data_IF_348345701326
#
_entry.id   IF_348345701326
#
_cell.length_a   1.000
_cell.length_b   1.000
_cell.length_c   1.000
_cell.angle_alpha   90.00
_cell.angle_beta   90.00
_cell.angle_gamma   90.00
#
_symmetry.space_group_name_H-M   'P 1'
#
loop_
_entity.id
_entity.type
_entity.pdbx_description
1 polymer ?
#
# COMPACT_ATOMS: atom_id res chain seq x y z
N UNK A 1 -5.25 -3.99 4.25
CA UNK A 1 -4.09 -4.36 3.28
C UNK A 1 -3.59 -4.85 3.72
N UNK A 2 -2.81 -5.68 3.00
CA UNK A 2 -1.65 -6.49 3.36
C UNK A 2 -0.45 -6.22 3.45
N UNK A 3 -0.04 -6.09 4.91
CA UNK A 3 1.55 -5.67 4.93
C UNK A 3 2.93 -6.64 4.50
N UNK A 4 2.85 -6.25 3.63
CA UNK A 4 4.15 -7.39 2.86
C UNK A 4 3.30 -7.92 1.07
N UNK A 5 2.35 -6.89 0.62
CA UNK A 5 2.46 -7.38 -0.76
C UNK A 5 3.60 -6.87 -1.39
N UNK A 6 4.33 -7.55 -2.29
CA UNK A 6 4.90 -7.04 -3.49
C UNK A 6 4.36 -6.25 -4.07
N UNK A 7 5.57 -5.12 -3.97
CA UNK A 7 5.64 -3.79 -4.57
C UNK A 7 5.51 -3.72 -6.28
N UNK A 8 4.60 -3.12 -6.82
CA UNK A 8 4.21 -2.85 -7.93
C UNK A 8 4.92 -2.98 -9.07
N UNK A 9 6.17 -2.61 -8.82
CA UNK A 9 7.20 -2.22 -9.88
C UNK A 9 8.03 -3.96 -9.88
N UNK A 10 7.92 -4.28 -9.01
CA UNK A 10 8.57 -5.71 -8.92
C UNK A 10 7.60 -6.70 -9.41
N UNK A 11 6.52 -6.62 -9.48
CA UNK A 11 5.35 -6.92 -10.39
C UNK A 11 5.73 -6.91 -11.37
N UNK A 12 5.56 -5.64 -11.77
CA UNK A 12 5.64 -5.30 -13.56
C UNK A 12 7.46 -6.19 -13.56
N UNK A 13 8.02 -5.89 -13.23
CA UNK A 13 9.70 -6.62 -13.78
C UNK A 13 8.94 -7.86 -13.82
N UNK A 14 8.38 -8.74 -12.78
CA UNK A 14 8.29 -10.32 -13.33
C UNK A 14 7.63 -10.46 -14.78
N UNK A 15 6.33 -9.58 -15.14
CA UNK A 15 5.65 -9.32 -15.95
C UNK A 15 6.07 -9.58 -16.84
N UNK A 16 7.28 -8.06 -16.97
CA UNK A 16 8.01 -8.03 -18.01
C UNK A 16 8.91 -9.18 -18.35
N UNK A 17 9.56 -9.70 -17.40
CA UNK A 17 11.14 -10.66 -17.53
C UNK A 17 10.14 -11.80 -17.82
N UNK A 18 8.79 -12.58 -17.82
CA UNK A 18 8.15 -13.84 -17.89
C UNK A 18 8.97 -14.83 -18.77
N UNK A 19 9.55 -14.82 -19.59
CA UNK A 19 10.64 -15.37 -20.66
C UNK A 19 11.55 -16.10 -19.50
N UNK A 20 12.30 -15.57 -18.45
CA UNK A 20 13.08 -16.23 -17.87
C UNK A 20 12.51 -16.87 -16.77
N UNK A 21 11.41 -17.42 -16.79
CA UNK A 21 10.60 -18.16 -15.96
C UNK A 21 9.81 -18.90 -16.67
N UNK A 22 9.92 -19.23 -18.20
CA UNK A 22 9.37 -20.14 -19.51
C UNK A 22 9.68 -21.31 -19.22
N UNK A 23 8.89 -22.28 -19.47
CA UNK A 23 9.17 -23.89 -19.00
C UNK A 23 10.13 -24.39 -17.93
N UNK A 24 10.05 -23.34 -16.70
CA UNK A 24 11.32 -23.67 -15.84
C UNK A 24 9.99 -24.37 -14.98
N UNK A 25 10.63 -25.46 -14.03
CA UNK A 25 9.60 -25.52 -12.24
C UNK A 25 9.89 -23.55 -11.51
N UNK A 26 9.41 -23.46 -11.01
CA UNK A 26 9.01 -22.17 -9.92
C UNK A 26 8.76 -22.58 -8.42
N UNK A 27 9.86 -21.90 -7.85
CA UNK A 27 9.73 -22.66 -6.28
C UNK A 27 9.58 -21.44 -5.71
N UNK A 28 8.69 -21.28 -4.59
CA UNK A 28 7.99 -19.90 -4.24
C UNK A 28 8.15 -19.94 -2.77
N UNK A 29 9.00 -19.64 -1.92
CA UNK A 29 9.42 -19.33 -0.64
C UNK A 29 8.81 -18.18 -0.01
N UNK A 30 7.71 -18.81 0.97
CA UNK A 30 7.20 -17.20 1.83
C UNK A 30 6.39 -16.45 0.84
N UNK A 31 4.94 -17.55 0.30
CA UNK A 31 4.27 -17.35 -0.78
C UNK A 31 3.01 -16.01 -0.25
N UNK A 32 3.05 -15.73 1.11
CA UNK A 32 1.75 -14.47 1.28
C UNK A 32 0.46 -14.69 0.95
N UNK A 33 0.39 -13.72 -0.02
CA UNK A 33 -0.65 -13.98 -0.65
C UNK A 33 -0.95 -14.18 -2.74
N UNK A 34 -0.01 -14.98 -2.49
CA UNK A 34 0.16 -15.70 -3.73
C UNK A 34 0.73 -14.61 -5.26
N UNK A 35 1.37 -13.38 -4.62
CA UNK A 35 1.48 -12.29 -5.56
C UNK A 35 1.42 -12.45 -6.88
N UNK A 36 2.79 -13.39 -6.52
CA UNK A 36 3.90 -13.21 -7.90
C UNK A 36 3.48 -14.30 -8.34
N UNK A 37 2.97 -15.38 -8.02
CA UNK A 37 2.16 -16.66 -8.88
C UNK A 37 0.99 -16.11 -9.47
N UNK A 38 0.33 -15.42 -8.83
CA UNK A 38 -0.90 -14.76 -9.90
C UNK A 38 -0.47 -14.09 -11.03
N UNK A 39 0.98 -12.92 -10.53
CA UNK A 39 1.92 -12.80 -12.30
C UNK A 39 2.42 -13.18 -13.45
N UNK A 40 2.76 -14.38 -12.61
CA UNK A 40 3.31 -15.53 -13.34
C UNK A 40 2.40 -16.35 -14.13
N UNK A 41 1.07 -16.56 -13.36
CA UNK A 41 0.07 -17.49 -13.93
C UNK A 41 -0.62 -16.65 -15.16
N UNK A 42 -0.42 -15.50 -14.85
CA UNK A 42 -1.59 -14.89 -16.40
C UNK A 42 -0.39 -14.07 -17.23
N UNK A 43 1.55 -14.73 -17.30
CA UNK A 43 1.73 -14.27 -18.41
C UNK A 43 1.89 -14.44 -19.19
N UNK A 44 2.26 -13.72 -20.25
CA UNK A 44 2.45 -14.57 -21.84
C UNK A 44 2.68 -15.97 -22.00
N UNK A 45 4.35 -16.17 -21.67
CA UNK A 45 4.59 -17.60 -21.12
C UNK A 45 4.30 -17.58 -20.05
N UNK A 46 4.38 -18.83 -19.61
CA UNK A 46 3.95 -19.60 -18.03
C UNK A 46 5.41 -19.91 -18.05
N UNK A 47 5.50 -19.99 -16.61
CA UNK A 47 6.29 -21.64 -16.22
C UNK A 47 5.71 -22.79 -16.16
N UNK A 48 6.33 -24.19 -16.32
CA UNK A 48 6.16 -25.11 -16.43
C UNK A 48 4.99 -25.69 -15.27
N UNK A 49 5.89 -25.49 -13.93
CA UNK A 49 5.00 -25.65 -13.13
C UNK A 49 5.12 -24.34 -11.87
N UNK A 50 4.26 -24.17 -10.78
CA UNK A 50 4.89 -23.67 -10.11
C UNK A 50 4.11 -24.34 -8.17
N UNK A 51 5.50 -24.15 -7.61
CA UNK A 51 5.10 -24.59 -6.10
C UNK A 51 5.50 -23.81 -5.46
N UNK A 52 4.16 -23.78 -4.23
CA UNK A 52 4.47 -22.41 -3.25
C UNK A 52 4.28 -22.91 -1.69
N UNK A 53 5.07 -22.46 -1.07
CA UNK A 53 5.60 -22.78 0.39
C UNK A 53 5.51 -21.56 0.88
N UNK A 54 5.03 -21.43 2.48
CA UNK A 54 4.31 -20.81 3.70
C UNK A 54 4.05 -21.28 4.77
N UNK A 55 4.75 -20.85 6.13
CA UNK A 55 3.99 -21.32 7.26
C UNK A 55 2.75 -21.02 8.16
N UNK A 56 2.19 -19.78 8.00
CA UNK A 56 1.04 -18.88 8.16
C UNK A 56 -0.08 -19.39 7.66
N UNK A 57 -0.90 -19.82 9.18
CA UNK A 57 -2.70 -20.24 8.70
C UNK A 57 -2.91 -19.94 7.52
N UNK A 58 -2.96 -18.55 7.07
CA UNK A 58 -3.48 -17.41 6.34
C UNK A 58 -2.85 -17.88 4.82
N UNK A 59 -2.11 -18.02 4.46
CA UNK A 59 -1.35 -18.39 3.61
C UNK A 59 -1.58 -19.70 2.94
N UNK A 60 -1.20 -21.22 4.15
CA UNK A 60 -2.01 -22.36 4.20
C UNK A 60 -3.22 -22.98 4.09
N UNK A 61 -3.78 -22.46 4.52
CA UNK A 61 -5.52 -22.23 3.80
C UNK A 61 -5.82 -22.09 2.92
N UNK A 62 -5.24 -21.12 2.39
CA UNK A 62 -5.28 -20.25 0.70
C UNK A 62 -4.64 -21.38 -0.24
N UNK A 63 -3.56 -21.68 0.22
CA UNK A 63 -2.38 -22.38 -0.57
C UNK A 63 -3.31 -24.11 -0.89
N UNK A 64 -3.97 -24.75 0.85
CA UNK A 64 -4.52 -25.59 0.10
C UNK A 64 -6.08 -25.38 -0.61
N UNK A 65 -6.68 -24.47 -0.67
CA UNK A 65 -7.62 -24.11 -1.84
C UNK A 65 -7.09 -23.79 -2.95
N UNK A 66 -6.23 -23.18 -3.36
CA UNK A 66 -5.96 -23.25 -4.54
C UNK A 66 -5.73 -24.34 -5.20
N UNK A 67 -4.95 -25.45 -4.35
CA UNK A 67 -4.25 -26.73 -5.00
C UNK A 67 -5.52 -27.73 -4.71
N UNK A 68 -6.47 -27.68 -4.47
CA UNK A 68 -7.86 -28.75 -4.03
C UNK A 68 -7.29 -29.61 -2.72
N UNK A 69 -6.53 -29.07 -2.17
CA UNK A 69 -5.73 -29.82 -0.80
C UNK A 69 -6.75 -29.68 0.20
N UNK A 70 -6.79 -30.64 1.06
CA UNK A 70 -7.78 -30.53 2.08
C UNK A 70 -6.97 -29.51 3.55
N UNK A 71 -7.69 -29.13 4.46
CA UNK A 71 -7.35 -28.45 5.14
C UNK A 71 -7.85 -28.20 6.31
N UNK A 72 -7.64 -28.33 7.83
CA UNK A 72 -8.18 -28.47 9.52
C UNK A 72 -7.83 -27.08 10.53
N UNK A 73 -8.99 -26.36 10.88
CA UNK A 73 -8.73 -25.72 11.86
C UNK A 73 -9.99 -26.27 12.87
N UNK A 74 -9.67 -25.96 13.81
CA UNK A 74 -10.39 -26.27 14.92
C UNK A 74 -10.72 -24.43 15.86
N UNK A 75 -11.75 -23.98 16.24
CA UNK A 75 -12.31 -23.01 16.30
C UNK A 75 -11.85 -22.66 18.21
N UNK A 76 -11.14 -22.13 18.15
CA UNK A 76 -10.65 -21.30 19.98
C UNK A 76 -12.15 -20.98 20.69
N UNK A 77 -11.69 -21.12 22.17
CA UNK A 77 -12.94 -20.19 23.12
C UNK A 77 -13.13 -19.19 22.47
N UNK A 78 -14.49 -18.78 22.83
CA UNK A 78 -14.81 -17.26 22.15
C UNK A 78 -14.89 -16.41 21.05
N UNK A 79 -14.73 -18.02 19.81
CA UNK A 79 -14.94 -17.51 18.53
C UNK A 79 -15.69 -18.22 17.56
N UNK A 80 -16.51 -18.83 18.50
CA UNK A 80 -17.26 -20.25 18.28
C UNK A 80 -18.74 -19.61 17.22
N UNK A 81 -18.37 -18.51 17.11
CA UNK A 81 -19.42 -18.05 16.18
C UNK A 81 -18.90 -18.08 14.74
N UNK A 82 -17.40 -18.45 15.02
CA UNK A 82 -16.50 -18.63 13.40
C UNK A 82 -17.01 -20.39 12.73
N UNK A 83 -17.27 -21.19 13.64
CA UNK A 83 -18.06 -22.43 13.28
C UNK A 83 -18.52 -22.47 11.77
N UNK A 84 -19.49 -21.88 11.68
CA UNK A 84 -20.20 -22.21 10.32
C UNK A 84 -19.78 -22.10 9.19
N UNK A 85 -18.32 -21.07 9.43
CA UNK A 85 -17.88 -20.39 8.08
C UNK A 85 -16.68 -21.29 8.08
N UNK A 86 -15.97 -22.55 8.81
CA UNK A 86 -15.21 -23.81 8.40
C UNK A 86 -15.42 -24.71 8.08
N UNK A 87 -16.81 -25.23 7.41
CA UNK A 87 -17.06 -26.18 6.87
C UNK A 87 -16.26 -26.23 5.16
N UNK A 88 -15.13 -27.12 5.17
CA UNK A 88 -14.39 -27.72 4.22
C UNK A 88 -13.17 -26.37 3.68
N UNK A 89 -12.36 -26.53 3.01
CA UNK A 89 -10.92 -25.63 2.83
C UNK A 89 -11.64 -24.26 2.14
N UNK A 90 -12.49 -24.20 1.56
CA UNK A 90 -12.95 -22.79 0.36
C UNK A 90 -13.64 -22.06 1.40
N UNK A 91 -14.15 -22.45 2.31
CA UNK A 91 -14.75 -21.82 3.23
C UNK A 91 -13.89 -21.20 4.04
N UNK A 92 -12.97 -21.88 5.27
CA UNK A 92 -11.77 -21.51 5.40
C UNK A 92 -10.77 -20.30 5.14
N UNK A 93 -10.73 -20.72 3.86
CA UNK A 93 -10.21 -19.58 3.10
C UNK A 93 -10.67 -18.07 2.91
N UNK A 94 -12.46 -18.46 2.47
CA UNK A 94 -12.39 -17.46 2.83
C UNK A 94 -13.11 -16.45 4.08
N UNK A 95 -13.34 -17.42 5.13
CA UNK A 95 -12.84 -16.60 6.34
C UNK A 95 -11.85 -16.53 7.01
N UNK A 96 -10.69 -16.67 6.38
CA UNK A 96 -9.55 -16.34 6.67
C UNK A 96 -9.52 -14.95 6.21
N UNK A 97 -9.78 -14.89 4.56
CA UNK A 97 -9.85 -13.52 3.78
C UNK A 97 -10.92 -12.27 4.69
N UNK A 98 -11.50 -12.60 5.21
CA UNK A 98 -12.74 -11.64 6.33
C UNK A 98 -11.95 -11.58 7.29
N UNK A 99 -11.33 -12.42 7.98
CA UNK A 99 -10.70 -12.12 9.61
C UNK A 99 -9.25 -11.04 9.12
N UNK A 100 -8.30 -11.29 8.33
CA UNK A 100 -7.73 -10.48 7.88
C UNK A 100 -7.97 -9.46 7.46
N UNK A 101 -8.96 -8.67 7.13
CA UNK A 101 -9.85 -7.47 6.96
C UNK A 101 -10.03 -7.39 8.19
N UNK A 102 -10.78 -7.83 9.33
CA UNK A 102 -10.90 -7.49 10.75
C UNK A 102 -9.67 -7.25 11.71
N UNK A 103 -7.97 -7.86 11.43
CA UNK A 103 -7.32 -8.37 12.21
C UNK A 103 -6.94 -6.94 12.98
N UNK A 104 -7.27 -5.11 12.48
CA UNK A 104 -7.07 -4.72 13.05
C UNK A 104 -7.78 -3.99 14.13
N UNK A 105 -8.72 -4.30 14.32
CA UNK A 105 -9.57 -4.26 15.15
C UNK A 105 -9.81 -5.72 15.93
N UNK A 106 -8.84 -6.40 16.13
CA UNK A 106 -9.32 -7.64 16.93
C UNK A 106 -8.77 -7.51 18.18
N UNK A 107 -8.22 -6.70 18.75
CA UNK A 107 -7.35 -6.31 19.79
C UNK A 107 -8.83 -5.20 20.82
N UNK A 108 -9.47 -4.46 20.71
CA UNK A 108 -10.67 -4.26 20.58
C UNK A 108 -9.82 -3.06 22.36
N UNK A 109 -9.01 -2.20 21.72
CA UNK A 109 -8.10 -1.63 22.58
C UNK A 109 -9.31 0.09 22.59
N UNK A 110 -9.99 0.32 21.69
CA UNK A 110 -10.64 1.79 21.73
C UNK A 110 -12.41 1.45 21.55
N UNK A 111 -13.09 2.31 22.17
CA UNK A 111 -14.31 2.33 21.70
C UNK A 111 -14.44 2.17 20.20
N UNK A 112 -13.80 2.75 19.38
CA UNK A 112 -14.12 2.49 18.08
C UNK A 112 -13.72 1.32 17.58
N UNK A 113 -12.69 -0.05 18.08
CA UNK A 113 -12.05 -0.85 17.97
C UNK A 113 -13.11 -1.82 18.06
N UNK A 114 -13.96 -1.57 19.36
CA UNK A 114 -15.25 -2.67 19.98
C UNK A 114 -16.37 -2.51 19.14
N UNK A 115 -16.69 -1.14 18.53
CA UNK A 115 -17.45 -0.85 17.37
C UNK A 115 -17.56 -1.86 16.39
N UNK A 116 -16.51 -1.13 15.25
CA UNK A 116 -15.79 -2.04 14.53
C UNK A 116 -15.71 -3.66 14.36
N UNK A 117 -15.07 -3.73 15.58
CA UNK A 117 -15.66 -5.46 15.91
C UNK A 117 -16.62 -6.08 15.67
N UNK A 118 -17.71 -5.24 16.53
CA UNK A 118 -19.16 -5.70 16.22
C UNK A 118 -19.82 -6.07 14.86
N UNK A 119 -19.12 -4.62 14.39
CA UNK A 119 -20.11 -4.64 13.46
C UNK A 119 -19.51 -5.57 12.32
N UNK A 120 -18.82 -5.56 12.21
CA UNK A 120 -17.99 -7.06 11.31
C UNK A 120 -18.16 -8.24 11.58
N UNK A 121 -18.40 -8.67 12.59
CA UNK A 121 -18.89 -9.55 13.34
C UNK A 121 -20.22 -10.14 12.73
N UNK A 122 -20.72 -8.76 13.02
CA UNK A 122 -22.68 -9.17 11.77
C UNK A 122 -22.63 -9.16 10.45
N UNK A 123 -21.92 -8.50 9.69
CA UNK A 123 -21.77 -8.44 8.34
C UNK A 123 -20.53 -9.74 7.98
N UNK A 124 -20.23 -10.66 9.13
CA UNK A 124 -19.39 -11.62 8.44
C UNK A 124 -19.85 -12.45 7.27
N UNK A 125 -21.13 -13.13 7.42
CA UNK A 125 -21.56 -13.85 6.40
C UNK A 125 -21.75 -13.56 5.23
N UNK A 126 -22.07 -12.07 4.96
CA UNK A 126 -22.13 -11.35 3.62
C UNK A 126 -20.41 -10.98 2.72
N UNK A 127 -19.68 -10.85 4.08
CA UNK A 127 -18.47 -10.38 3.63
C UNK A 127 -17.48 -12.11 3.24
N UNK A 128 -17.92 -12.79 3.92
CA UNK A 128 -17.78 -14.13 3.82
C UNK A 128 -18.16 -14.61 2.14
N UNK A 129 -19.33 -14.51 1.98
CA UNK A 129 -20.11 -14.76 0.89
C UNK A 129 -19.55 -14.29 -0.18
N UNK A 130 -19.20 -12.89 -0.05
CA UNK A 130 -18.27 -12.08 -1.09
C UNK A 130 -16.87 -12.42 -1.25
N UNK A 131 -16.04 -12.66 -0.48
CA UNK A 131 -14.31 -13.23 -0.29
C UNK A 131 -14.40 -14.69 -1.39
N UNK A 132 -15.76 -15.81 -0.88
CA UNK A 132 -15.96 -16.98 -1.82
C UNK A 132 -16.05 -16.29 -3.21
N UNK A 133 -16.27 -15.47 -3.58
CA UNK A 133 -16.58 -15.63 -4.78
C UNK A 133 -15.63 -14.67 -5.71
N UNK A 134 -14.87 -14.35 -4.76
CA UNK A 134 -13.40 -13.64 -5.16
C UNK A 134 -12.56 -14.38 -5.19
N UNK A 135 -12.63 -15.16 -4.54
CA UNK A 135 -11.43 -16.65 -4.12
C UNK A 135 -11.74 -17.78 -5.57
N UNK A 136 -12.81 -17.79 -5.71
CA UNK A 136 -13.07 -18.55 -6.90
C UNK A 136 -13.07 -18.11 -8.54
N UNK A 137 -13.05 -16.91 -8.36
CA UNK A 137 -12.55 -16.13 -9.80
C UNK A 137 -11.31 -16.14 -9.55
N UNK A 138 -9.95 -15.82 -8.76
CA UNK A 138 -8.79 -16.15 -8.25
C UNK A 138 -8.47 -17.38 -8.89
N UNK A 139 -8.99 -18.25 -8.25
CA UNK A 139 -8.73 -19.98 -8.40
C UNK A 139 -9.00 -19.72 -10.05
N UNK A 140 -9.53 -19.69 -10.87
CA UNK A 140 -9.50 -19.90 -12.29
C UNK A 140 -8.28 -19.31 -12.63
N UNK A 141 -7.74 -18.38 -12.11
CA UNK A 141 -6.33 -17.41 -12.92
C UNK A 141 -5.59 -17.88 -12.46
N UNK A 142 -5.26 -18.32 -10.86
CA UNK A 142 -4.15 -18.68 -10.66
C UNK A 142 -3.30 -20.24 -10.97
N UNK A 143 -2.36 -20.80 -11.28
CA UNK A 143 -2.18 -21.95 -11.45
C UNK A 143 -1.18 -21.94 -10.62
N UNK A 144 -1.45 -22.44 -9.55
CA UNK A 144 -0.41 -23.35 -8.55
C UNK A 144 -0.64 -25.12 -8.49
N UNK A 145 0.90 -25.34 -8.90
CA UNK A 145 0.61 -26.58 -8.82
C UNK A 145 0.13 -27.66 -7.64
N UNK A 146 1.66 -27.56 -6.91
CA UNK A 146 1.23 -27.82 -4.97
C UNK A 146 1.36 -26.68 -4.52
N UNK A 147 1.39 -27.12 -2.98
CA UNK A 147 1.35 -26.36 -2.26
C UNK A 147 2.14 -27.30 -0.94
N UNK A 148 2.64 -26.37 -0.30
CA UNK A 148 3.77 -26.79 0.95
C UNK A 148 3.60 -26.05 2.09
N UNK A 149 2.70 -26.43 3.10
CA UNK A 149 2.71 -25.98 4.35
C UNK A 149 4.11 -26.57 5.41
N UNK A 150 5.37 -25.78 4.79
CA UNK A 150 6.61 -25.93 5.51
C UNK A 150 7.37 -25.07 5.50
N UNK A 151 8.45 -24.58 6.26
CA UNK A 151 9.57 -23.60 5.94
C UNK A 151 10.40 -23.52 5.08
N UNK A 152 10.44 -22.31 4.72
CA UNK A 152 11.16 -22.13 3.60
C UNK A 152 12.37 -23.12 3.40
N UNK A 153 13.33 -23.22 4.71
CA UNK A 153 14.58 -23.52 5.34
C UNK A 153 14.95 -25.12 4.54
N UNK A 154 13.18 -25.91 4.39
CA UNK A 154 13.48 -27.08 4.40
C UNK A 154 13.12 -27.09 3.44
N UNK A 155 12.36 -25.94 2.37
CA UNK A 155 11.68 -26.30 0.93
C UNK A 155 13.22 -26.39 0.59
N UNK A 156 13.84 -25.43 0.54
CA UNK A 156 15.43 -25.08 -0.19
C UNK A 156 15.85 -26.26 -0.81
N UNK A 157 15.97 -27.38 -0.01
CA UNK A 157 16.66 -28.82 -0.07
C UNK A 157 15.96 -29.88 -1.59
N UNK A 158 14.48 -29.28 -1.63
CA UNK A 158 13.67 -29.88 -2.95
C UNK A 158 13.74 -29.32 -3.80
N UNK A 159 13.99 -28.11 -4.34
CA UNK A 159 14.41 -27.56 -5.27
C UNK A 159 15.56 -28.11 -6.44
N UNK A 160 14.71 -28.88 -7.22
CA UNK A 160 15.27 -29.26 -8.22
C UNK A 160 16.73 -28.05 -9.11
N UNK A 161 17.22 -28.87 -9.88
CA UNK A 161 19.02 -28.06 -10.26
C UNK A 161 18.11 -26.70 -12.10
N UNK A 162 17.05 -27.24 -12.33
CA UNK A 162 16.83 -26.73 -13.91
C UNK A 162 15.51 -25.65 -13.02
N UNK A 163 15.24 -25.72 -11.82
CA UNK A 163 14.32 -25.15 -11.13
C UNK A 163 14.51 -23.51 -10.97
N UNK A 164 13.74 -22.53 -10.63
CA UNK A 164 13.93 -20.96 -10.20
C UNK A 164 13.52 -20.79 -9.16
N UNK A 165 13.71 -20.58 -7.75
CA UNK A 165 14.00 -20.71 -6.12
C UNK A 165 13.49 -18.77 -6.06
N UNK A 166 12.36 -18.32 -5.89
CA UNK A 166 11.73 -17.53 -5.57
C UNK A 166 11.78 -17.26 -4.49
N UNK A 167 12.24 -15.97 -3.95
CA UNK A 167 12.36 -16.11 -1.92
C UNK A 167 11.86 -14.32 -1.76
N UNK A 168 10.81 -14.81 -1.09
CA UNK A 168 10.19 -13.71 -0.44
C UNK A 168 10.48 -13.67 1.25
N UNK A 169 11.00 -13.54 1.76
CA UNK A 169 11.95 -13.49 3.38
C UNK A 169 11.37 -12.78 3.79
N UNK A 170 10.86 -12.88 5.02
CA UNK A 170 10.50 -11.39 5.73
C UNK A 170 11.70 -10.53 6.27
N UNK A 171 11.33 -9.31 5.39
CA UNK A 171 12.52 -7.75 5.75
C UNK A 171 12.37 -7.32 6.74
N UNK A 172 11.36 -7.33 7.76
CA UNK A 172 11.27 -7.05 8.87
C UNK A 172 11.66 -7.87 10.40
N UNK A 173 11.65 -7.48 11.43
CA UNK A 173 12.10 -8.27 12.63
C UNK A 173 11.25 -8.15 13.40
N UNK A 174 9.95 -7.47 13.02
CA UNK A 174 8.37 -7.43 14.06
C UNK A 174 7.65 -6.90 13.12
N UNK A 175 6.23 -7.63 12.96
CA UNK A 175 4.75 -6.91 12.01
C UNK A 175 4.50 -8.01 11.46
N UNK A 176 4.85 -8.89 10.78
CA UNK A 176 3.86 -10.13 10.21
C UNK A 176 3.34 -11.07 11.10
N UNK A 177 3.88 -10.97 12.53
CA UNK A 177 3.09 -11.83 13.51
C UNK A 177 1.85 -10.75 13.98
N UNK A 178 2.09 -9.04 13.88
CA UNK A 178 0.94 -8.76 14.45
C UNK A 178 -0.35 -8.76 13.77
N UNK A 179 -0.03 -9.25 11.76
CA UNK A 179 -1.38 -9.48 11.22
C UNK A 179 -1.81 -10.77 11.38
N UNK A 180 -1.00 -11.79 11.28
CA UNK A 180 -1.89 -13.03 11.73
C UNK A 180 -2.34 -13.35 13.26
N UNK A 181 -1.80 -12.63 14.15
CA UNK A 181 -2.53 -12.88 15.63
C UNK A 181 -3.81 -13.15 15.58
N UNK A 182 -4.39 -12.83 14.95
CA UNK A 182 -6.33 -12.61 14.96
C UNK A 182 -6.17 -14.53 14.53
N UNK A 183 -5.91 -15.10 13.61
CA UNK A 183 -6.07 -16.64 13.53
C UNK A 183 -5.45 -17.36 14.63
N UNK A 184 -4.28 -16.85 15.41
CA UNK A 184 -3.91 -17.38 16.11
C UNK A 184 -5.09 -17.56 17.46
N UNK A 185 -5.40 -16.47 17.60
CA UNK A 185 -6.45 -15.93 18.83
C UNK A 185 -7.51 -16.91 18.43
N UNK A 186 -8.05 -17.34 17.31
CA UNK A 186 -9.04 -17.62 16.93
C UNK A 186 -9.46 -18.87 16.45
N UNK A 187 -8.63 -19.45 16.30
CA UNK A 187 -8.25 -20.90 15.60
C UNK A 187 -7.29 -21.48 15.67
N UNK A 188 -7.34 -22.89 16.05
CA UNK A 188 -5.99 -23.77 16.41
C UNK A 188 -5.44 -24.27 14.52
N UNK A 189 -4.69 -24.80 14.35
CA UNK A 189 -4.26 -25.81 13.17
C UNK A 189 -3.15 -27.08 14.22
N UNK A 190 -4.03 -27.96 13.92
CA UNK A 190 -3.21 -28.97 14.63
C UNK A 190 -2.40 -29.74 13.73
N UNK A 191 -2.01 -29.34 12.45
CA UNK A 191 -0.90 -29.94 11.87
C UNK A 191 -0.37 -28.84 11.28
N UNK A 192 -0.18 -27.86 12.70
CA UNK A 192 1.43 -26.72 12.45
C UNK A 192 2.33 -27.02 11.61
N UNK A 193 3.25 -26.77 11.24
CA UNK A 193 4.77 -26.78 10.71
C UNK A 193 5.33 -26.64 11.46
N UNK A 194 6.57 -27.08 11.96
CA UNK A 194 7.30 -26.14 13.12
C UNK A 194 8.34 -25.25 11.97
N UNK A 195 8.24 -24.65 12.97
CA UNK A 195 9.41 -23.02 11.92
C UNK A 195 10.22 -22.28 12.86
N UNK A 196 11.18 -22.20 12.39
CA UNK A 196 12.12 -21.12 13.37
C UNK A 196 12.13 -19.57 12.91
N UNK A 197 11.57 -18.82 13.36
CA UNK A 197 11.79 -17.61 13.06
C UNK A 197 13.37 -16.85 12.86
N UNK A 198 13.23 -16.34 12.06
CA UNK A 198 14.63 -15.69 10.95
C UNK A 198 15.19 -14.56 11.95
N UNK A 199 16.08 -14.81 12.48
CA UNK A 199 16.82 -13.65 12.52
C UNK A 199 17.82 -13.01 11.68
N UNK A 200 19.31 -11.97 11.74
CA UNK A 200 20.05 -12.08 10.93
C UNK A 200 21.04 -12.94 11.03
N UNK A 201 21.21 -13.72 11.91
CA UNK A 201 22.19 -14.62 11.49
C UNK A 201 21.52 -16.43 10.79
N UNK A 202 20.33 -16.38 10.86
CA UNK A 202 19.98 -17.16 9.99
C UNK A 202 19.43 -16.90 9.01
N UNK A 203 19.24 -15.95 8.85
CA UNK A 203 18.86 -15.11 6.95
C UNK A 203 20.53 -15.45 6.80
N UNK A 204 21.38 -14.86 6.96
CA UNK A 204 22.71 -15.34 6.30
C UNK A 204 22.79 -16.61 5.71
N UNK A 205 22.82 -17.21 7.08
CA UNK A 205 22.89 -19.04 6.41
C UNK A 205 21.62 -19.38 5.42
N UNK A 206 20.51 -19.02 5.35
CA UNK A 206 19.72 -18.88 4.29
C UNK A 206 19.99 -18.63 2.83
N UNK A 207 20.71 -17.53 2.89
CA UNK A 207 21.29 -16.78 1.54
C UNK A 207 22.29 -17.73 1.22
N UNK A 208 23.26 -17.66 1.93
CA UNK A 208 24.36 -18.76 1.85
C UNK A 208 23.68 -20.15 1.27
N UNK A 209 22.89 -20.64 1.74
CA UNK A 209 22.38 -21.96 1.40
C UNK A 209 21.40 -21.53 0.14
N UNK A 210 20.80 -20.88 -0.08
CA UNK A 210 20.19 -20.76 -1.60
C UNK A 210 21.16 -20.31 -2.56
N UNK A 211 22.13 -19.60 -2.40
CA UNK A 211 23.04 -19.03 -3.22
C UNK A 211 24.03 -20.83 -4.02
N UNK A 212 24.43 -21.41 -3.31
CA UNK A 212 24.94 -22.61 -3.46
C UNK A 212 23.88 -23.68 -3.62
N UNK A 213 22.94 -23.22 -3.83
CA UNK A 213 21.77 -24.67 -4.24
C UNK A 213 21.10 -24.12 -5.03
N UNK A 214 20.74 -23.05 -5.47
CA UNK A 214 19.61 -22.73 -6.57
C UNK A 214 19.92 -21.74 -7.39
N UNK A 215 19.32 -21.66 -8.44
CA UNK A 215 18.52 -20.45 -9.20
C UNK A 215 18.00 -19.81 -8.72
N UNK A 216 18.20 -18.37 -8.24
CA UNK A 216 16.80 -17.60 -7.56
C UNK A 216 16.86 -16.18 -8.05
N UNK A 217 15.59 -15.85 -7.84
CA UNK A 217 15.43 -14.60 -7.62
C UNK A 217 14.89 -13.94 -6.31
N UNK A 218 15.73 -13.03 -5.44
CA UNK A 218 15.86 -12.57 -4.14
C UNK A 218 15.20 -11.37 -3.86
N UNK A 219 14.62 -10.99 -3.00
CA UNK A 219 13.64 -9.87 -2.39
C UNK A 219 14.33 -9.58 -1.28
N UNK A 220 15.52 -8.38 -1.46
CA UNK A 220 16.09 -7.80 0.23
C UNK A 220 15.63 -6.35 0.54
N UNK A 221 15.87 -5.93 1.25
CA UNK A 221 15.90 -4.13 2.31
C UNK A 221 17.20 -3.85 2.26
N UNK A 222 18.06 -4.92 1.91
CA UNK A 222 19.62 -4.25 2.18
C UNK A 222 20.70 -4.73 0.55
N UNK A 223 21.20 -3.81 0.40
CA UNK A 223 21.89 -4.26 -0.77
C UNK A 223 22.94 -5.11 -0.59
N UNK A 224 23.06 -6.30 -1.17
CA UNK A 224 23.74 -7.30 -1.49
C UNK A 224 24.97 -8.08 -2.61
N UNK A 225 26.20 -7.11 -2.26
CA UNK A 225 26.76 -7.16 -3.33
C UNK A 225 27.20 -8.86 -3.90
N UNK A 226 27.19 -9.98 -2.69
CA UNK A 226 27.48 -11.24 -2.99
C UNK A 226 26.23 -11.77 -3.50
N UNK A 227 24.90 -11.51 -3.60
CA UNK A 227 24.15 -12.01 -4.70
C UNK A 227 23.75 -11.88 -5.81
N UNK A 228 24.70 -12.63 -6.92
CA UNK A 228 24.63 -11.91 -8.33
C UNK A 228 23.82 -10.84 -8.60
N UNK A 229 23.29 -10.57 -10.05
CA UNK A 229 23.01 -9.63 -9.98
C UNK A 229 22.35 -8.63 -9.40
N UNK A 230 22.03 -7.68 -9.53
CA UNK A 230 21.43 -6.90 -8.56
C UNK A 230 20.51 -6.17 -9.81
N UNK A 231 19.59 -6.34 -9.94
CA UNK A 231 18.28 -6.26 -11.15
C UNK A 231 17.14 -4.61 -10.63
N UNK A 232 17.17 -4.25 -9.49
CA UNK A 232 16.48 -3.46 -9.19
C UNK A 232 16.48 -3.20 -7.50
N UNK A 233 16.36 -1.95 -8.01
CA UNK A 233 16.56 -0.84 -6.26
C UNK A 233 15.80 0.44 -6.33
N UNK A 234 14.60 0.24 -5.71
CA UNK A 234 14.14 0.86 -5.51
C UNK A 234 13.14 1.45 -4.05
N UNK A 235 12.88 2.60 -3.74
CA UNK A 235 12.41 2.60 -2.01
C UNK A 235 10.87 2.44 -2.06
N UNK A 236 10.37 1.70 -1.29
CA UNK A 236 9.17 1.13 -0.91
C UNK A 236 8.70 2.10 0.85
N UNK A 237 8.16 3.26 0.69
CA UNK A 237 7.78 3.95 1.73
C UNK A 237 9.49 4.23 2.34
N UNK A 238 9.64 4.81 3.23
CA UNK A 238 10.93 4.71 4.15
C UNK A 238 12.24 3.57 3.70
N UNK A 239 11.74 2.42 3.11
CA UNK A 239 13.02 1.29 3.19
C UNK A 239 13.79 1.02 2.08
N UNK A 240 14.90 0.86 1.38
CA UNK A 240 14.97 0.47 -0.03
C UNK A 240 14.72 -0.81 -0.16
N UNK A 241 14.14 -1.57 -1.31
CA UNK A 241 13.47 -2.56 -1.36
C UNK A 241 14.91 -3.02 -2.68
N UNK A 242 15.63 -4.15 -2.28
CA UNK A 242 16.78 -4.60 -3.54
C UNK A 242 15.92 -6.42 -4.34
N UNK A 243 16.14 -6.36 -5.83
CA UNK A 243 15.79 -7.55 -6.27
C UNK A 243 17.31 -8.07 -6.70
N UNK A 244 17.47 -9.24 -6.55
CA UNK A 244 19.07 -10.00 -6.59
C UNK A 244 18.47 -11.29 -7.54
N UNK A 245 19.65 -11.72 -8.61
CA UNK A 245 19.11 -13.15 -8.88
C UNK A 245 20.52 -13.28 -9.80
N UNK A 246 21.13 -14.73 -9.40
CA UNK A 246 21.89 -15.11 -10.20
C UNK A 246 21.47 -15.82 -11.67
N UNK A 247 20.14 -15.64 -12.35
CA UNK A 247 19.55 -15.91 -13.92
C UNK A 247 20.88 -15.27 -14.64
N UNK A 248 21.29 -16.12 -15.48
CA UNK A 248 22.01 -15.10 -16.75
C UNK A 248 20.79 -14.52 -17.46
N UNK A 249 21.97 -13.88 -18.34
CA UNK A 249 21.34 -12.71 -19.34
C UNK A 249 20.23 -11.62 -18.57
N UNK A 250 20.24 -11.63 -17.33
CA UNK A 250 19.17 -10.68 -16.69
C UNK A 250 20.18 -9.13 -16.56
N UNK A 251 19.25 -8.20 -17.34
CA UNK A 251 20.31 -6.59 -17.48
C UNK A 251 20.24 -5.99 -15.88
N UNK A 252 20.95 -5.33 -15.57
CA UNK A 252 20.87 -4.39 -14.31
C UNK A 252 20.12 -3.17 -14.84
N UNK A 253 18.59 -3.31 -14.54
CA UNK A 253 18.25 -2.36 -14.67
C UNK A 253 18.14 -1.57 -13.18
N UNK A 254 18.88 -0.70 -12.90
CA UNK A 254 18.58 -0.14 -11.57
C UNK A 254 17.78 1.25 -11.83
N UNK A 255 16.43 0.67 -11.48
CA UNK A 255 15.72 1.35 -10.77
C UNK A 255 16.38 2.61 -9.91
N UNK A 256 16.76 3.65 -10.20
CA UNK A 256 16.88 4.55 -9.57
C UNK A 256 15.36 5.29 -9.01
N UNK A 257 14.94 4.71 -7.60
CA UNK A 257 13.80 5.13 -7.71
C UNK A 257 14.62 6.73 -7.40
N UNK A 258 14.34 7.65 -8.41
CA UNK A 258 14.74 9.26 -8.51
C UNK A 258 14.24 9.83 -9.16
N UNK A 259 14.59 9.11 -10.25
CA UNK A 259 13.99 9.85 -11.87
C UNK A 259 12.64 9.69 -11.68
N UNK A 260 12.17 10.38 -10.94
CA UNK A 260 9.93 10.48 -10.76
C UNK A 260 10.36 11.20 -12.88
N UNK A 261 9.77 10.27 -13.68
CA UNK A 261 9.39 10.86 -14.76
C UNK A 261 8.33 12.30 -14.91
N UNK A 262 9.25 13.31 -14.66
CA UNK A 262 8.56 14.66 -14.43
C UNK A 262 8.15 15.24 -15.81
N UNK A 263 7.02 15.45 -15.68
CA UNK A 263 6.16 15.94 -17.02
C UNK A 263 5.08 17.68 -16.50
N UNK A 264 5.58 18.43 -17.05
CA UNK A 264 4.59 19.50 -17.03
C UNK A 264 3.05 19.27 -16.87
N UNK A 265 2.91 20.07 -15.95
CA UNK A 265 0.82 20.32 -16.39
C UNK A 265 0.03 20.35 -17.83
N UNK A 266 -0.40 19.51 -18.14
CA UNK A 266 -0.87 20.38 -19.25
C UNK A 266 -1.97 21.71 -19.04
N UNK A 267 -2.29 22.26 -18.23
CA UNK A 267 -2.58 23.53 -17.64
C UNK A 267 -1.41 24.59 -17.83
N UNK A 268 -1.62 25.77 -17.91
CA UNK A 268 -0.49 26.67 -17.28
C UNK A 268 -0.48 27.02 -16.24
N UNK A 269 1.00 27.06 -15.72
CA UNK A 269 1.06 27.40 -14.12
C UNK A 269 0.95 29.23 -14.25
N UNK A 270 0.27 29.57 -13.22
CA UNK A 270 0.17 31.32 -12.90
C UNK A 270 1.37 31.50 -13.31
N UNK A 271 1.79 32.69 -13.23
CA UNK A 271 3.36 33.31 -13.49
C UNK A 271 3.29 34.15 -12.55
N UNK A 272 4.39 34.89 -12.66
CA UNK A 272 4.61 35.53 -11.56
C UNK A 272 3.93 36.87 -11.73
N UNK A 273 3.59 37.36 -12.81
CA UNK A 273 3.19 38.40 -12.79
C UNK A 273 1.77 38.69 -13.95
N UNK A 274 1.45 37.40 -13.78
CA UNK A 274 0.01 36.79 -14.87
C UNK A 274 -0.89 37.79 -13.88
N UNK A 275 -1.87 38.33 -14.58
CA UNK A 275 -3.07 39.03 -14.18
C UNK A 275 -4.29 38.36 -15.01
N UNK A 276 -5.36 38.08 -13.62
CA UNK A 276 -6.80 36.58 -13.55
C UNK A 276 -7.89 37.85 -14.02
N UNK A 277 -8.85 37.52 -14.43
CA UNK A 277 -9.52 37.97 -14.86
C UNK A 277 -10.70 38.20 -13.94
N UNK A 278 -11.43 39.90 -13.60
CA UNK A 278 -12.00 40.02 -12.72
C UNK A 278 -13.03 38.98 -11.90
N UNK A 279 -13.62 38.10 -12.48
CA UNK A 279 -13.97 36.95 -12.17
C UNK A 279 -13.38 35.72 -11.81
N UNK A 280 -13.50 35.55 -10.68
CA UNK A 280 -12.36 33.80 -10.61
C UNK A 280 -13.62 33.52 -10.26
N UNK A 281 -13.11 32.27 -11.48
CA UNK A 281 -13.57 30.50 -11.07
C UNK A 281 -12.91 29.28 -10.77
N UNK A 282 -12.67 28.97 -9.74
CA UNK A 282 -12.48 27.84 -9.10
C UNK A 282 -12.40 26.98 -10.33
N UNK A 283 -11.46 26.14 -10.51
CA UNK A 283 -11.60 24.15 -10.31
C UNK A 283 -10.42 23.59 -10.24
N UNK A 284 -11.07 21.98 -10.19
CA UNK A 284 -10.21 20.85 -9.58
C UNK A 284 -10.03 19.95 -10.51
N UNK A 285 -8.92 19.41 -11.32
CA UNK A 285 -8.01 18.81 -12.28
C UNK A 285 -7.65 17.92 -11.79
N UNK A 286 -7.59 16.76 -11.89
CA UNK A 286 -6.71 15.57 -11.72
C UNK A 286 -5.61 15.46 -12.67
N UNK A 287 -4.19 15.05 -11.47
CA UNK A 287 -3.02 15.42 -12.03
C UNK A 287 -2.31 13.66 -11.83
N UNK A 288 -1.53 13.87 -13.18
CA UNK A 288 -0.86 12.75 -12.91
C UNK A 288 0.47 12.37 -12.04
N UNK A 289 0.71 11.11 -11.64
CA UNK A 289 2.10 11.11 -10.53
C UNK A 289 3.43 11.81 -11.41
N UNK A 290 3.42 11.86 -12.52
CA UNK A 290 4.67 13.13 -13.40
C UNK A 290 4.37 14.53 -13.21
N UNK A 291 3.14 14.77 -13.46
CA UNK A 291 2.63 16.19 -13.45
C UNK A 291 2.65 16.70 -12.13
N UNK A 292 2.04 15.96 -11.08
CA UNK A 292 2.50 16.83 -9.28
C UNK A 292 3.54 16.38 -9.13
N UNK A 293 4.55 15.52 -9.43
CA UNK A 293 5.72 15.52 -8.83
C UNK A 293 6.50 16.31 -9.64
N UNK A 294 6.32 17.05 -10.73
CA UNK A 294 6.85 18.56 -11.66
C UNK A 294 6.60 19.52 -10.73
N UNK A 295 5.48 19.77 -10.60
CA UNK A 295 4.88 20.91 -9.47
C UNK A 295 5.42 20.74 -8.33
N UNK A 296 5.58 19.77 -7.68
CA UNK A 296 5.92 19.81 -5.93
C UNK A 296 7.55 19.77 -5.97
N UNK A 297 8.14 19.52 -6.82
CA UNK A 297 9.65 19.17 -6.48
C UNK A 297 10.10 20.90 -7.29
N UNK A 298 9.40 21.37 -7.99
CA UNK A 298 9.92 23.22 -7.91
C UNK A 298 9.75 24.13 -6.76
N UNK A 299 8.51 23.78 -5.90
CA UNK A 299 7.93 24.44 -5.09
C UNK A 299 8.02 24.12 -3.55
N UNK A 300 8.52 23.06 -3.21
CA UNK A 300 8.59 22.02 -2.13
C UNK A 300 9.63 23.03 -1.86
N UNK A 301 9.86 22.90 -0.27
CA UNK A 301 11.13 23.07 0.48
C UNK A 301 11.70 21.50 -0.04
N UNK A 302 13.67 21.49 -0.07
CA UNK A 302 14.08 20.53 -0.70
C UNK A 302 14.67 19.58 0.49
N UNK A 303 13.85 20.11 2.15
CA UNK A 303 14.57 19.52 3.40
C UNK A 303 13.05 18.42 3.84
N UNK A 304 12.16 18.47 2.66
CA UNK A 304 11.13 17.77 3.29
C UNK A 304 11.09 16.37 2.36
N UNK A 305 11.02 15.39 3.00
CA UNK A 305 10.79 13.75 2.01
C UNK A 305 9.56 13.79 1.80
N UNK A 306 9.27 13.83 0.72
CA UNK A 306 7.40 14.22 0.50
C UNK A 306 6.73 12.20 -0.16
N UNK A 307 6.04 11.95 1.19
CA UNK A 307 5.43 11.11 0.79
C UNK A 307 4.41 11.11 -0.64
N UNK A 308 4.38 10.25 -1.52
CA UNK A 308 3.80 10.02 -2.82
C UNK A 308 1.95 10.12 -2.32
N UNK A 309 1.49 10.89 -2.51
CA UNK A 309 0.01 11.32 -2.86
C UNK A 309 -0.70 9.79 -3.63
N UNK A 310 -1.80 9.31 -2.68
CA UNK A 310 -2.70 8.51 -3.69
C UNK A 310 -3.51 8.91 -5.10
N UNK A 311 -4.09 10.49 -4.44
CA UNK A 311 -5.19 10.88 -5.14
C UNK A 311 -4.35 12.46 -5.56
N UNK A 312 -4.00 12.78 -6.34
CA UNK A 312 -3.13 14.12 -7.14
C UNK A 312 -4.33 15.19 -7.68
N UNK A 313 -4.38 16.33 -7.05
CA UNK A 313 -5.20 17.72 -8.09
C UNK A 313 -4.86 18.85 -8.20
N UNK A 314 -4.78 19.00 -9.37
CA UNK A 314 -4.32 20.78 -9.48
C UNK A 314 -5.57 21.75 -9.02
N UNK A 315 -5.21 22.88 -8.39
CA UNK A 315 -6.03 23.97 -8.00
C UNK A 315 -6.06 24.69 -9.22
N UNK A 316 -7.00 25.51 -10.25
CA UNK A 316 -7.16 26.45 -10.78
C UNK A 316 -7.69 27.51 -10.28
N UNK A 317 -6.97 29.14 -10.58
CA UNK A 317 -7.79 30.01 -10.82
C UNK A 317 -8.11 30.57 -12.27
N UNK A 318 -9.51 30.07 -13.07
CA UNK A 318 -9.65 30.30 -14.35
C UNK A 318 -8.89 29.03 -14.86
N UNK A 319 -8.38 29.57 -15.60
CA UNK A 319 -7.37 28.52 -16.56
C UNK A 319 -5.88 28.29 -16.16
N UNK A 320 -5.59 28.59 -15.02
CA UNK A 320 -4.29 28.54 -14.67
C UNK A 320 -4.05 27.94 -13.24
N UNK A 321 -2.83 26.97 -13.45
CA UNK A 321 -2.76 26.49 -12.20
C UNK A 321 -1.68 27.03 -10.90
N UNK A 322 -3.09 27.27 -10.11
CA UNK A 322 -2.54 27.90 -9.05
C UNK A 322 -1.91 27.44 -7.55
N UNK A 323 -2.00 25.98 -7.80
CA UNK A 323 -1.47 24.97 -6.80
C UNK A 323 -1.93 23.50 -6.79
N UNK A 324 -1.86 22.99 -5.88
CA UNK A 324 -1.78 21.19 -5.77
C UNK A 324 -2.67 20.79 -4.50
N UNK A 325 -2.95 19.94 -4.41
CA UNK A 325 -3.44 19.13 -3.38
C UNK A 325 -3.16 17.57 -3.82
N UNK A 326 -2.62 16.88 -2.32
CA UNK A 326 -2.13 15.43 -2.78
C UNK A 326 -3.11 14.75 -1.08
N UNK A 327 -3.38 13.87 -1.90
CA UNK A 327 -4.27 13.05 -0.91
C UNK A 327 -3.83 11.89 -0.65
N UNK A 328 -4.48 10.92 0.77
CA UNK A 328 -4.07 9.84 1.19
C UNK A 328 -5.09 9.22 2.32
N UNK A 329 -4.92 8.18 2.67
CA UNK A 329 -5.84 7.30 2.96
C UNK A 329 -5.01 7.96 4.86
N UNK A 330 -6.22 8.42 5.50
CA UNK A 330 -5.59 8.37 7.20
C UNK A 330 -4.98 7.10 8.05
N UNK A 331 -4.11 6.81 8.08
CA UNK A 331 -3.30 6.19 8.79
C UNK A 331 -3.54 6.08 10.64
N UNK A 332 -4.39 7.48 10.72
CA UNK A 332 -4.20 8.31 11.94
C UNK A 332 -5.68 8.89 12.51
N UNK A 333 -6.97 7.94 12.21
CA UNK A 333 -8.81 8.32 12.37
C UNK A 333 -8.96 7.59 11.33
N UNK A 334 -9.77 6.88 11.52
CA UNK A 334 -10.30 6.08 9.95
C UNK A 334 -11.55 6.89 10.12
N UNK A 335 -11.99 6.74 8.63
CA UNK A 335 -12.90 7.61 8.03
C UNK A 335 -12.73 8.39 8.07
N UNK A 336 -11.65 9.07 7.24
CA UNK A 336 -11.41 10.46 7.19
C UNK A 336 -10.15 10.40 5.96
N UNK A 337 -10.07 11.68 5.24
CA UNK A 337 -8.90 11.53 4.17
C UNK A 337 -7.97 11.85 5.00
N UNK A 338 -6.48 12.01 4.42
CA UNK A 338 -5.19 12.73 4.96
C UNK A 338 -4.66 13.66 3.65
N UNK A 339 -4.56 14.97 3.93
CA UNK A 339 -4.23 15.98 3.28
C UNK A 339 -2.95 16.04 3.10
N UNK A 340 -1.79 15.10 2.18
CA UNK A 340 -0.67 14.84 2.67
C UNK A 340 0.12 16.08 1.94
N UNK A 341 -0.46 16.57 1.28
CA UNK A 341 0.18 17.49 0.83
C UNK A 341 -0.48 18.97 0.28
N UNK A 342 -0.06 20.02 0.11
CA UNK A 342 -1.06 21.32 -0.56
C UNK A 342 -0.25 22.61 -0.36
N UNK A 343 -0.28 22.71 -1.52
CA UNK A 343 1.32 23.60 -1.68
C UNK A 343 0.64 24.70 -2.98
N UNK A 344 0.81 26.26 -3.29
CA UNK A 344 0.96 26.99 -4.07
C UNK A 344 2.11 27.23 -4.98
N UNK A 345 2.07 27.97 -6.15
CA UNK A 345 2.45 28.23 -6.70
C UNK A 345 2.79 29.82 -6.81
N UNK A 346 4.21 30.36 -6.92
CA UNK A 346 3.93 31.63 -5.96
C UNK A 346 3.75 32.64 -6.99
N UNK A 347 3.32 33.80 -6.78
CA UNK A 347 2.68 34.86 -7.38
C UNK A 347 3.50 36.09 -6.91
N UNK A 348 3.66 37.24 -7.56
CA UNK A 348 3.99 38.64 -6.82
C UNK A 348 2.51 39.66 -6.71
N UNK A 349 1.62 39.16 -7.40
CA UNK A 349 0.35 39.97 -7.63
C UNK A 349 -0.46 39.35 -6.58
N UNK A 350 -0.25 37.83 -6.51
CA UNK A 350 -1.58 37.56 -5.10
C UNK A 350 -1.05 36.76 -4.22
N UNK A 351 -1.38 37.17 -3.03
CA UNK A 351 -1.07 37.26 -1.72
C UNK A 351 -1.89 35.72 -1.25
N UNK A 352 -1.29 34.86 -0.39
CA UNK A 352 -2.63 34.47 0.63
C UNK A 352 -2.80 32.95 -0.55
N UNK A 353 -1.97 32.59 -2.09
CA UNK A 353 -2.71 31.75 -2.42
C UNK A 353 -2.66 30.31 -1.67
N UNK A 354 -1.39 30.21 -0.87
CA UNK A 354 -1.38 28.81 -0.42
C UNK A 354 -2.46 28.33 0.52
N UNK A 355 -2.82 29.74 1.23
CA UNK A 355 -4.55 29.47 1.88
C UNK A 355 -5.55 29.02 1.34
N UNK A 356 -5.15 29.82 0.00
CA UNK A 356 -6.56 29.59 -0.96
C UNK A 356 -6.53 28.27 -0.88
N UNK A 357 -5.28 27.57 -1.59
CA UNK A 357 -5.41 26.15 -2.25
C UNK A 357 -6.04 25.19 -0.90
N UNK A 358 -5.60 25.46 0.33
CA UNK A 358 -6.25 24.67 1.42
C UNK A 358 -7.41 25.44 1.42
N UNK A 359 -7.97 26.10 1.35
CA UNK A 359 -9.19 26.59 1.67
C UNK A 359 -10.17 25.84 0.68
N UNK A 360 -9.57 25.51 -0.82
CA UNK A 360 -10.36 24.77 -1.65
C UNK A 360 -10.40 23.30 -1.34
N UNK A 361 -9.27 22.64 -0.44
CA UNK A 361 -9.14 21.40 0.69
C UNK A 361 -10.47 21.36 1.16
N UNK A 362 -11.14 22.09 1.33
CA UNK A 362 -12.73 22.36 2.06
C UNK A 362 -13.81 22.00 1.29
N UNK A 363 -13.89 22.63 0.20
CA UNK A 363 -14.66 22.46 -0.56
C UNK A 363 -15.80 21.31 -0.39
N UNK A 364 -17.59 21.07 -0.50
CA UNK A 364 -17.97 20.12 -0.99
C UNK A 364 -17.35 19.64 -2.31
N UNK A 365 -17.07 20.71 -3.42
CA UNK A 365 -16.85 19.95 -4.58
C UNK A 365 -15.86 18.94 -4.37
N UNK A 366 -14.85 19.47 -3.75
CA UNK A 366 -13.71 18.51 -3.21
C UNK A 366 -13.46 17.23 -2.81
N UNK A 367 -14.63 17.40 -1.67
CA UNK A 367 -14.85 16.15 -0.75
C UNK A 367 -15.89 15.04 -2.15
N UNK A 368 -16.69 15.61 -2.89
CA UNK A 368 -17.39 15.28 -4.23
C UNK A 368 -16.29 14.02 -5.05
N UNK A 369 -15.80 14.86 -5.41
CA UNK A 369 -14.31 14.64 -5.99
C UNK A 369 -13.82 13.50 -5.37
N UNK A 370 -13.42 13.39 -4.58
CA UNK A 370 -12.74 12.24 -3.45
C UNK A 370 -13.84 10.71 -3.18
N UNK A 371 -14.78 11.05 -2.77
CA UNK A 371 -15.82 10.17 -2.52
C UNK A 371 -16.02 9.40 -4.02
N UNK A 372 -16.31 9.89 -5.22
CA UNK A 372 -16.17 9.53 -6.18
C UNK A 372 -15.04 8.81 -6.69
N UNK A 373 -14.21 9.26 -6.14
CA UNK A 373 -12.53 8.54 -6.76
C UNK A 373 -12.11 7.29 -5.92
N UNK A 374 -12.58 7.69 -4.72
CA UNK A 374 -12.65 6.26 -3.67
C UNK A 374 -13.45 5.09 -3.30
N UNK A 375 -14.88 5.45 -3.83
CA UNK A 375 -15.91 4.86 -2.95
C UNK A 375 -16.15 5.07 -1.65
N UNK A 376 -15.76 6.09 -1.06
CA UNK A 376 -15.95 6.33 0.60
C UNK A 376 -16.53 7.47 0.67
N UNK A 377 -17.97 7.76 1.77
CA UNK A 377 -18.56 8.39 1.87
C UNK A 377 -18.18 9.17 3.20
N UNK A 378 -16.75 9.53 3.37
CA UNK A 378 -16.06 9.98 4.03
C UNK A 378 -16.41 11.59 3.74
N UNK A 379 -16.81 12.13 5.36
CA UNK A 379 -16.82 13.73 5.52
C UNK A 379 -16.10 14.59 5.74
N UNK A 380 -14.74 14.63 6.16
CA UNK A 380 -13.47 14.93 6.42
C UNK A 380 -12.53 14.30 6.06
N UNK A 381 -11.08 15.36 6.75
CA UNK A 381 -10.19 15.39 6.60
C UNK A 381 -8.98 15.82 7.55
N UNK A 382 -8.07 15.21 7.73
CA UNK A 382 -7.10 15.57 8.68
C UNK A 382 -5.62 16.36 8.24
N UNK A 383 -4.77 16.96 8.29
CA UNK A 383 -3.47 17.22 8.09
C UNK A 383 -2.26 17.35 8.97
N UNK A 384 -1.11 17.78 9.15
CA UNK A 384 -0.40 17.79 9.87
C UNK A 384 0.93 19.22 9.60
N UNK A 385 0.94 19.92 10.08
CA UNK A 385 1.90 21.17 10.12
C UNK A 385 2.82 21.07 10.80
N UNK A 386 4.35 20.48 10.25
CA UNK A 386 5.61 20.25 11.30
C UNK A 386 5.70 22.16 11.41
N UNK A 387 5.80 22.54 12.49
CA UNK A 387 6.46 24.01 12.86
C UNK A 387 6.31 24.07 14.09
N UNK A 388 7.75 24.19 15.06
CA UNK A 388 7.65 25.02 16.44
C UNK A 388 6.89 25.83 16.53
N UNK A 389 6.18 26.79 15.96
CA UNK A 389 5.39 28.33 16.04
C UNK A 389 3.98 27.86 16.53
N UNK A 390 3.48 28.31 17.34
CA UNK A 390 2.29 28.15 17.67
C UNK A 390 0.63 28.37 17.00
N UNK A 391 0.71 28.28 15.89
CA UNK A 391 0.00 28.12 15.05
C UNK A 391 0.74 28.33 13.39
N UNK A 392 0.01 27.36 12.43
CA UNK A 392 0.58 27.51 11.10
C UNK A 392 -0.61 28.78 10.38
N UNK A 393 0.35 29.72 10.09
CA UNK A 393 -0.61 30.84 9.24
C UNK A 393 -1.43 30.21 8.16
N UNK A 394 -0.98 29.68 7.61
CA UNK A 394 -2.07 28.67 6.05
C UNK A 394 -3.15 28.45 6.58
N UNK A 395 -2.98 26.92 7.84
CA UNK A 395 -4.43 26.90 8.01
C UNK A 395 -4.97 27.27 9.35
N UNK A 396 -4.74 28.65 9.59
CA UNK A 396 -5.41 28.87 10.68
C UNK A 396 -6.95 30.14 10.07
N UNK A 397 -7.61 29.87 10.75
CA UNK A 397 -9.23 30.42 10.03
C UNK A 397 -9.54 29.49 8.53
N UNK A 398 -8.96 28.62 8.64
CA UNK A 398 -9.19 27.69 6.93
C UNK A 398 -9.66 26.34 7.88
N UNK A 399 -8.83 25.89 8.50
CA UNK A 399 -9.27 23.97 9.74
C UNK A 399 -9.33 24.71 11.07
N UNK A 400 -9.49 23.51 11.34
CA UNK A 400 -10.01 24.06 13.08
C UNK A 400 -8.65 22.74 13.75
N UNK A 401 -7.87 23.45 14.62
CA UNK A 401 -6.66 22.84 15.32
C UNK A 401 -7.29 21.76 15.86
N UNK A 402 -6.72 20.62 15.83
CA UNK A 402 -6.94 19.28 16.91
C UNK A 402 -6.13 19.34 18.03
N UNK A 403 -4.85 19.09 17.65
CA UNK A 403 -4.04 18.89 18.65
C UNK A 403 -2.30 19.58 18.35
N UNK A 404 -1.77 19.85 19.00
CA UNK A 404 -0.21 20.67 19.08
C UNK A 404 0.74 20.05 19.71
N UNK A 405 1.98 19.23 19.53
CA UNK A 405 2.78 18.50 20.27
C UNK A 405 4.21 19.51 20.14
N UNK A 406 4.42 20.39 20.88
CA UNK A 406 5.58 21.61 21.12
C UNK A 406 6.96 20.50 21.03
N UNK A 407 6.52 19.62 22.05
CA UNK A 407 8.31 18.48 21.71
C UNK A 407 8.70 18.14 20.29
N UNK A 408 7.62 17.30 19.74
CA UNK A 408 7.59 17.03 18.67
C UNK A 408 7.56 17.80 17.34
N UNK A 409 7.01 19.39 17.57
CA UNK A 409 7.36 20.02 16.47
C UNK A 409 6.04 20.04 16.14
N UNK A 410 5.19 19.38 16.09
CA UNK A 410 4.09 19.14 14.95
C UNK A 410 2.79 19.81 15.05
N UNK A 411 1.97 20.53 14.60
CA UNK A 411 0.38 20.79 14.54
C UNK A 411 -0.48 19.89 13.70
N UNK A 412 -1.53 19.09 14.35
CA UNK A 412 -2.64 18.40 13.42
C UNK A 412 -4.11 19.30 13.70
N UNK A 413 -4.42 19.34 12.32
CA UNK A 413 -5.45 20.10 11.93
C UNK A 413 -6.55 19.36 11.41
N UNK A 414 -7.67 19.64 11.43
CA UNK A 414 -9.30 18.56 10.89
C UNK A 414 -9.91 19.91 10.35
N UNK A 415 -10.30 19.32 8.97
CA UNK A 415 -11.29 19.91 8.31
C UNK A 415 -12.03 19.54 8.11
N UNK A 416 -13.83 20.10 7.24
CA UNK A 416 -14.83 19.19 6.51
C UNK A 416 -15.04 19.76 5.37
N UNK A 417 -15.56 18.98 4.68
CA UNK A 417 -15.97 19.11 3.13
C UNK A 417 -17.28 20.32 3.08
N UNK A 418 -17.42 21.37 3.70
CA UNK A 418 -18.66 21.94 3.80
C UNK A 418 -18.85 23.30 3.30
N UNK A 419 -17.57 23.86 2.63
CA UNK A 419 -17.21 25.27 2.40
C UNK A 419 -17.88 25.36 0.41
N UNK A 420 -18.50 26.32 0.45
CA UNK A 420 -19.06 25.99 -1.42
C UNK A 420 -17.47 27.09 -2.03
N UNK A 421 -17.47 26.60 -3.28
CA UNK A 421 -16.52 27.57 -4.07
C UNK A 421 -16.77 28.92 -3.89
N UNK A 422 -17.45 29.36 -4.12
CA UNK A 422 -18.47 31.08 -4.30
C UNK A 422 -17.65 31.43 -2.62
N UNK A 423 -17.60 31.06 -1.34
CA UNK A 423 -17.39 31.14 0.01
C UNK A 423 -15.86 31.16 0.04
N UNK A 424 -15.06 30.24 -0.81
CA UNK A 424 -13.57 30.39 -0.74
C UNK A 424 -13.31 31.39 -1.54
N UNK A 425 -13.45 32.20 -2.42
CA UNK A 425 -13.34 32.92 -3.23
C UNK A 425 -13.79 34.54 -2.42
N UNK A 426 -14.77 34.46 -1.77
CA UNK A 426 -14.97 35.42 -0.92
C UNK A 426 -13.78 35.83 -0.05
N UNK A 427 -13.55 34.46 0.98
CA UNK A 427 -13.12 34.67 2.36
C UNK A 427 -11.25 34.93 1.22
N UNK A 428 -10.96 34.49 0.31
CA UNK A 428 -9.69 34.46 -0.16
C UNK A 428 -9.06 36.29 -0.73
N UNK A 429 -10.08 36.75 -1.63
CA UNK A 429 -10.48 38.26 -1.28
C UNK A 429 -10.58 39.61 -0.23
N UNK A 430 -11.04 38.64 1.28
CA UNK A 430 -10.61 39.45 2.53
C UNK A 430 -9.30 39.26 2.96
N UNK A 431 -8.64 38.10 3.08
CA UNK A 431 -7.36 37.87 3.12
C UNK A 431 -5.94 38.41 2.43
N UNK A 432 -6.55 38.35 1.25
CA UNK A 432 -5.63 39.27 0.42
C UNK A 432 -5.35 41.00 0.68
N UNK A 433 -6.40 41.30 1.33
CA UNK A 433 -6.38 42.98 1.92
C UNK A 433 -5.60 42.62 2.97
#
# INVERSE_FOLDING_TARGET
>A
MFTGAVNSKIREWFGANHGLFAGRPIWVGCSGNFTIETVLSIAKTRPREIISSDVSIYTSVLGAYFTDGDFRLNVKPGYEWLQPYLAGTESMAAACVVLLEMSDFHRQQTRYHRRMWEHWKKQFAEAWRFAKGRLAIRKKSLHINRYFAEDMWTVIDRVPDDAVFLSFMPTYAAGYERLYRIFEAAMEWPDEPGYVMIDAARKELMLEKMTNTCRYVHIDNVARAKLGVRVMAMQAGSRPVFLHTNLPNVGSELYRSGERKRKAPSVALLGLETELADRYTISIITLTSPEFAWVRDQYLAKKIIPAEPSWKYGVCINEYLVGVLGWKRSQFGRGMYYLLCDMAVPSNRYRRLSKLVCAVARTRHMGDILRQTTGRLWTGFRTTAFTHKAVSMKYRGVLNLQKRDKKKGFINYVGTFDWSRKQVIKKWKKWEK
#
